data_IF_333795589678
#
_entry.id   IF_333795589678
#
_cell.length_a   1.000
_cell.length_b   1.000
_cell.length_c   1.000
_cell.angle_alpha   90.00
_cell.angle_beta   90.00
_cell.angle_gamma   90.00
#
_symmetry.space_group_name_H-M   'P 1'
#
loop_
_entity.id
_entity.type
_entity.pdbx_description
1 polymer ?
#
# COMPACT_ATOMS: atom_id res chain seq x y z
N UNK A 1 9.91 -6.41 8.37
CA UNK A 1 8.55 -7.12 8.50
C UNK A 1 7.54 -6.01 9.46
N UNK A 2 7.10 -6.15 10.65
CA UNK A 2 6.54 -5.42 11.28
C UNK A 2 6.48 -3.67 10.91
N UNK A 3 7.94 -3.31 10.84
CA UNK A 3 7.43 -1.95 10.29
C UNK A 3 6.75 -1.66 9.01
N UNK A 4 7.05 -2.36 8.06
CA UNK A 4 6.32 -2.46 6.61
C UNK A 4 4.72 -2.60 6.80
N UNK A 5 4.10 -3.62 7.77
CA UNK A 5 2.95 -3.61 8.37
C UNK A 5 2.43 -2.22 8.89
N UNK A 6 3.27 -1.80 9.92
CA UNK A 6 2.42 -0.51 10.64
C UNK A 6 2.21 0.85 9.57
N UNK A 7 3.42 0.92 8.71
CA UNK A 7 3.77 2.19 7.48
C UNK A 7 2.57 1.73 6.61
N UNK A 8 1.49 0.72 6.21
CA UNK A 8 0.55 0.09 5.77
C UNK A 8 -0.98 0.30 6.64
N UNK A 9 -1.06 1.05 7.75
CA UNK A 9 -1.91 0.97 8.57
C UNK A 9 -2.88 -0.18 8.42
N UNK A 10 -4.23 0.08 9.41
CA UNK A 10 -5.23 -1.25 9.47
C UNK A 10 -4.65 -2.31 10.32
N UNK A 11 -3.88 -3.38 10.61
CA UNK A 11 -3.28 -3.95 11.31
C UNK A 11 -3.07 -3.81 12.36
N UNK A 12 -1.99 -2.88 12.77
CA UNK A 12 -0.72 -2.22 13.44
C UNK A 12 -1.02 -0.87 13.89
N UNK A 13 -1.28 -0.47 15.52
CA UNK A 13 -1.16 0.73 16.20
C UNK A 13 -0.16 0.71 16.82
N UNK A 14 0.83 1.57 15.97
CA UNK A 14 2.23 2.00 16.20
C UNK A 14 1.89 3.30 17.15
N UNK A 15 3.01 3.39 17.87
CA UNK A 15 3.71 4.03 18.79
C UNK A 15 5.06 4.48 18.79
N UNK A 16 5.74 5.67 18.45
CA UNK A 16 6.93 6.17 18.43
C UNK A 16 7.16 6.69 16.35
N UNK A 17 8.66 6.71 16.60
CA UNK A 17 8.51 7.18 14.96
C UNK A 17 8.94 5.61 14.13
N UNK A 18 7.36 5.30 13.44
CA UNK A 18 7.85 4.41 12.53
C UNK A 18 8.10 4.72 11.34
N UNK A 19 8.89 6.01 11.29
CA UNK A 19 8.76 6.15 9.29
C UNK A 19 8.19 7.11 8.52
N UNK A 20 8.07 7.76 7.37
CA UNK A 20 7.35 8.34 6.65
C UNK A 20 7.41 8.00 5.20
N UNK A 21 6.53 6.94 4.76
CA UNK A 21 6.42 7.02 3.42
C UNK A 21 6.69 7.99 2.46
N UNK A 22 6.19 9.08 2.43
CA UNK A 22 6.11 10.41 1.78
C UNK A 22 7.66 10.71 1.53
N UNK A 23 8.51 10.89 3.11
CA UNK A 23 9.16 11.20 2.92
C UNK A 23 10.58 10.66 2.14
N UNK A 24 10.45 9.39 2.71
CA UNK A 24 11.30 8.38 3.07
C UNK A 24 12.00 8.01 3.94
N UNK A 25 11.76 8.84 5.25
CA UNK A 25 12.54 8.65 6.45
C UNK A 25 12.34 7.18 7.01
N UNK A 26 13.49 6.94 7.27
CA UNK A 26 13.42 5.35 8.01
C UNK A 26 13.04 5.47 9.34
N UNK A 27 12.46 3.81 10.01
CA UNK A 27 11.29 3.97 11.14
C UNK A 27 13.13 4.09 12.39
N UNK A 28 12.56 4.28 13.30
CA UNK A 28 13.54 4.44 14.83
C UNK A 28 14.38 2.98 14.91
N UNK A 29 14.85 3.06 16.10
CA UNK A 29 15.78 1.91 16.56
C UNK A 29 14.02 0.82 17.26
N UNK A 30 14.06 -0.81 17.02
CA UNK A 30 13.03 -0.96 17.63
C UNK A 30 13.05 -1.20 19.14
N UNK A 31 13.94 -0.71 19.70
CA UNK A 31 14.15 -0.61 21.27
C UNK A 31 13.04 1.02 21.52
N UNK A 32 12.69 2.16 20.35
CA UNK A 32 12.47 3.46 20.57
C UNK A 32 10.57 3.18 20.42
N UNK A 33 10.28 1.74 19.53
CA UNK A 33 8.96 1.96 18.79
C UNK A 33 7.88 1.07 19.76
N UNK A 34 6.73 0.83 19.38
CA UNK A 34 5.67 0.64 20.44
C UNK A 34 4.40 -0.39 19.46
N UNK A 35 4.44 -1.21 19.70
CA UNK A 35 3.08 -1.77 18.10
C UNK A 35 2.68 -3.12 19.11
N UNK A 36 1.25 -2.73 18.79
CA UNK A 36 -0.28 -3.56 19.22
C UNK A 36 -1.07 -3.61 18.21
N UNK A 37 -1.85 -4.66 18.38
CA UNK A 37 -3.05 -4.89 17.25
C UNK A 37 -3.59 -4.55 17.12
N UNK A 38 -4.13 -3.90 16.30
CA UNK A 38 -5.49 -2.54 16.17
C UNK A 38 -6.88 -3.34 16.36
N UNK A 39 -7.46 -2.10 16.63
CA UNK A 39 -9.38 -2.80 17.27
C UNK A 39 -9.83 -3.61 15.65
N UNK A 40 -8.88 -3.29 14.45
CA UNK A 40 -9.50 -3.56 13.29
C UNK A 40 -8.62 -4.92 12.94
N UNK A 41 -7.96 -4.99 12.90
CA UNK A 41 -6.81 -6.29 13.41
C UNK A 41 -8.05 -7.69 13.74
N UNK A 42 -8.25 -7.05 15.06
CA UNK A 42 -8.67 -8.17 16.70
C UNK A 42 -9.84 -8.27 15.78
N UNK A 43 -10.58 -7.49 15.21
CA UNK A 43 -12.06 -8.23 14.48
C UNK A 43 -12.32 -8.63 13.48
N UNK A 44 -11.18 -8.17 12.31
CA UNK A 44 -11.78 -9.01 11.46
C UNK A 44 -10.38 -9.80 10.38
N UNK A 45 -9.54 -9.83 11.14
CA UNK A 45 -8.11 -11.16 10.96
C UNK A 45 -8.45 -12.15 11.32
N UNK A 46 -8.91 -12.49 13.27
CA UNK A 46 -9.42 -13.63 13.75
C UNK A 46 -10.53 -13.32 13.91
N UNK A 47 -10.65 -15.26 13.28
CA UNK A 47 -11.81 -15.79 13.12
C UNK A 47 -11.09 -17.09 13.72
N UNK A 48 -11.52 -17.63 15.11
CA UNK A 48 -11.14 -19.25 15.97
C UNK A 48 -12.09 -20.14 14.78
N UNK A 49 -13.48 -19.71 14.64
CA UNK A 49 -14.43 -20.93 14.16
C UNK A 49 -14.01 -21.15 12.59
N UNK A 50 -13.57 -20.17 11.52
CA UNK A 50 -13.14 -20.17 10.37
C UNK A 50 -11.30 -20.67 10.26
N UNK A 51 -10.90 -20.68 11.58
CA UNK A 51 -9.30 -20.99 11.28
C UNK A 51 -8.85 -22.32 11.11
N UNK A 52 -8.26 -23.01 9.92
CA UNK A 52 -7.42 -24.33 10.60
C UNK A 52 -6.23 -24.28 11.20
N UNK A 53 -6.06 -25.04 12.13
CA UNK A 53 -5.04 -24.85 13.34
C UNK A 53 -4.25 -26.34 12.55
N UNK A 54 -2.94 -26.21 12.95
CA UNK A 54 -1.58 -27.11 13.23
C UNK A 54 -1.13 -26.70 14.44
N UNK A 55 -0.62 -28.05 15.04
CA UNK A 55 -0.18 -27.80 16.16
C UNK A 55 1.59 -27.11 15.47
N UNK A 56 2.28 -26.57 16.94
CA UNK A 56 3.15 -25.94 16.85
C UNK A 56 4.61 -27.02 16.27
N UNK A 57 5.67 -26.43 16.04
CA UNK A 57 6.95 -27.00 15.94
C UNK A 57 7.29 -28.09 17.09
N UNK A 58 6.96 -27.39 18.33
CA UNK A 58 7.33 -28.05 19.46
C UNK A 58 6.16 -28.38 20.28
N UNK A 59 4.91 -28.70 19.78
CA UNK A 59 3.63 -29.26 19.80
C UNK A 59 3.08 -28.58 20.89
N UNK A 60 3.41 -28.04 21.67
CA UNK A 60 2.93 -27.39 22.98
C UNK A 60 1.37 -26.19 22.51
N UNK A 61 1.42 -25.45 21.68
CA UNK A 61 0.37 -25.02 20.58
C UNK A 61 0.05 -25.28 19.70
N UNK A 62 -0.62 -24.58 19.29
CA UNK A 62 -1.20 -24.89 18.16
C UNK A 62 -1.18 -23.03 17.25
N UNK A 63 -0.84 -23.76 15.93
CA UNK A 63 -0.86 -22.18 15.16
C UNK A 63 -1.61 -22.21 13.80
N UNK A 64 -2.04 -21.03 13.28
CA UNK A 64 -2.77 -20.89 11.83
C UNK A 64 -2.04 -21.71 10.87
N UNK A 65 -2.79 -22.44 9.88
CA UNK A 65 -2.23 -22.75 8.91
C UNK A 65 -2.19 -21.49 8.06
N UNK A 66 -3.52 -20.57 7.94
CA UNK A 66 -3.61 -19.61 7.58
C UNK A 66 -4.58 -18.54 8.06
N UNK A 67 -4.81 -17.61 8.19
CA UNK A 67 -5.77 -16.72 8.62
C UNK A 67 -6.74 -16.35 7.53
N UNK A 68 -8.14 -16.66 7.73
CA UNK A 68 -9.22 -16.36 7.05
C UNK A 68 -9.61 -15.04 7.45
N UNK A 69 -9.30 -13.85 6.79
CA UNK A 69 -9.45 -12.36 7.33
C UNK A 69 -11.08 -11.95 6.62
N UNK A 70 -11.66 -11.24 7.18
CA UNK A 70 -13.09 -11.48 6.87
C UNK A 70 -13.26 -9.83 5.57
N UNK A 71 -11.68 -9.35 5.29
CA UNK A 71 -12.30 -8.44 4.88
C UNK A 71 -10.40 -8.45 3.19
N UNK A 72 -11.30 -8.04 2.04
CA UNK A 72 -9.75 -8.31 1.00
C UNK A 72 -8.67 -7.11 1.21
N UNK A 73 -8.48 -7.49 2.31
CA UNK A 73 -7.27 -6.91 2.89
C UNK A 73 -5.96 -6.63 2.22
N UNK A 74 -5.64 -8.04 1.20
CA UNK A 74 -4.27 -7.78 0.01
C UNK A 74 -4.69 -6.69 -0.95
N UNK A 75 -6.33 -6.35 -1.02
CA UNK A 75 -6.37 -5.46 -2.06
C UNK A 75 -6.39 -3.99 -1.70
N UNK A 76 -6.51 -3.83 -0.46
CA UNK A 76 -6.69 -3.12 0.61
C UNK A 76 -5.32 -2.36 0.04
N UNK A 77 -4.07 -2.56 1.27
CA UNK A 77 -2.64 -2.96 1.20
C UNK A 77 -1.84 -3.18 0.09
N UNK A 78 -2.35 -3.61 -0.84
CA UNK A 78 -1.40 -4.31 -2.07
C UNK A 78 -0.32 -4.82 -1.35
N UNK A 79 0.38 -5.75 -2.01
CA UNK A 79 1.08 -6.82 -1.97
C UNK A 79 2.03 -6.98 -3.44
N UNK A 80 3.39 -7.25 -2.91
CA UNK A 80 4.61 -7.13 -4.06
C UNK A 80 5.67 -8.55 -3.39
N UNK A 81 5.22 -9.14 -3.72
CA UNK A 81 6.15 -10.73 -3.79
C UNK A 81 7.53 -11.24 -5.05
N UNK A 82 8.49 -11.49 -4.63
CA UNK A 82 9.80 -11.99 -5.74
C UNK A 82 9.72 -13.02 -5.48
N UNK A 83 9.54 -14.13 -6.14
CA UNK A 83 10.10 -15.81 -6.36
C UNK A 83 10.75 -16.08 -7.67
N UNK A 84 11.61 -17.22 -7.01
CA UNK A 84 12.66 -18.03 -8.58
C UNK A 84 11.09 -17.59 -9.80
N UNK A 85 11.85 -17.12 -10.88
CA UNK A 85 10.85 -17.22 -12.30
C UNK A 85 10.08 -16.65 -12.03
N UNK A 86 9.05 -16.26 -11.03
CA UNK A 86 7.66 -15.46 -11.06
C UNK A 86 8.18 -14.06 -10.27
N UNK A 87 7.03 -13.13 -10.02
CA UNK A 87 6.93 -11.90 -9.37
C UNK A 87 5.14 -11.72 -9.28
N UNK A 88 4.83 -10.88 -8.00
CA UNK A 88 3.62 -10.41 -8.14
C UNK A 88 3.73 -9.55 -7.66
N UNK A 89 2.63 -8.58 -8.28
CA UNK A 89 2.68 -6.87 -7.80
C UNK A 89 0.84 -6.64 -7.87
N UNK A 90 0.15 -6.49 -6.48
CA UNK A 90 -1.24 -5.95 -6.95
C UNK A 90 -1.04 -4.86 -6.21
N UNK A 91 -1.38 -3.88 -6.92
CA UNK A 91 -1.43 -2.53 -6.62
C UNK A 91 -2.72 -2.32 -4.77
N UNK A 92 -2.21 -1.07 -4.14
CA UNK A 92 -3.60 -1.00 -3.40
C UNK A 92 -4.57 -0.10 -3.78
N UNK A 93 -6.06 -0.31 -3.62
CA UNK A 93 -7.00 -0.05 -3.94
C UNK A 93 -7.73 1.21 -1.86
N UNK A 94 -8.59 1.55 -3.18
CA UNK A 94 -9.33 2.61 -1.66
C UNK A 94 -10.46 1.51 -1.05
N UNK A 95 -10.18 1.79 0.47
CA UNK A 95 -11.04 0.85 1.40
C UNK A 95 -12.35 1.21 1.50
N UNK A 96 -12.71 2.44 1.00
CA UNK A 96 -14.41 2.66 0.63
C UNK A 96 -14.92 1.77 -0.20
N UNK A 97 -14.32 1.41 -1.77
CA UNK A 97 -14.42 1.32 -2.89
C UNK A 97 -14.34 -0.18 -2.47
N UNK A 98 -13.55 -0.67 -2.21
CA UNK A 98 -13.36 -1.82 -1.95
C UNK A 98 -14.91 -2.45 -1.02
N UNK A 99 -15.40 -1.96 0.03
CA UNK A 99 -16.14 -2.31 0.47
C UNK A 99 -17.77 -2.20 -0.18
N UNK A 100 -17.51 -0.80 -1.53
CA UNK A 100 -19.24 -0.77 -1.69
C UNK A 100 -18.61 -2.24 -3.03
N UNK A 101 -17.22 -2.64 -3.68
CA UNK A 101 -16.89 -3.51 -4.29
C UNK A 101 -17.78 -4.68 -4.21
N UNK A 102 -17.20 -5.36 -2.28
CA UNK A 102 -17.71 -6.31 -1.74
C UNK A 102 -19.04 -6.28 -1.74
N UNK A 103 -19.91 -5.46 -1.13
CA UNK A 103 -21.61 -5.17 -1.64
C UNK A 103 -22.14 -5.48 -2.80
N UNK A 104 -21.75 -4.72 -3.99
CA UNK A 104 -22.27 -5.01 -4.82
C UNK A 104 -21.62 -6.56 -5.43
N UNK A 105 -20.74 -6.95 -5.07
CA UNK A 105 -20.41 -8.62 -5.44
C UNK A 105 -21.30 -9.64 -4.52
N UNK A 106 -21.64 -9.30 -3.44
CA UNK A 106 -22.78 -9.79 -2.94
C UNK A 106 -24.13 -10.03 -3.44
N UNK A 107 -24.34 -8.79 -4.16
CA UNK A 107 -25.89 -8.43 -4.64
C UNK A 107 -25.74 -9.04 -6.00
N UNK A 108 -24.70 -9.55 -6.73
CA UNK A 108 -24.73 -10.14 -7.95
C UNK A 108 -24.74 -8.82 -9.36
N UNK A 109 -24.21 -7.49 -8.35
CA UNK A 109 -23.88 -6.68 -9.41
C UNK A 109 -22.66 -6.44 -9.91
N UNK A 110 -22.66 -5.73 -11.30
CA UNK A 110 -20.95 -5.53 -11.95
C UNK A 110 -20.84 -4.50 -11.29
N UNK A 111 -19.61 -4.70 -11.11
CA UNK A 111 -18.91 -3.49 -10.38
C UNK A 111 -17.27 -3.15 -10.82
N UNK A 112 -16.69 -1.90 -11.08
CA UNK A 112 -15.48 -1.64 -11.51
C UNK A 112 -14.55 -1.31 -10.37
N UNK A 113 -13.32 -1.68 -10.34
CA UNK A 113 -12.09 -1.26 -8.97
C UNK A 113 -10.82 -0.82 -9.82
N UNK A 114 -10.53 0.10 -9.47
CA UNK A 114 -8.78 0.58 -10.01
C UNK A 114 -8.04 0.68 -8.93
N UNK A 115 -7.30 0.57 -8.71
CA UNK A 115 -5.85 0.53 -8.17
C UNK A 115 -6.31 2.34 -7.84
N UNK A 116 -5.88 2.84 -6.14
CA UNK A 116 -5.60 3.68 -5.77
C UNK A 116 -4.39 3.78 -4.67
N UNK A 117 -3.68 4.70 -4.44
CA UNK A 117 -2.74 5.35 -3.65
C UNK A 117 -2.99 6.15 -2.88
N UNK A 118 -2.29 5.66 -1.28
CA UNK A 118 -2.15 6.64 0.03
C UNK A 118 -0.90 7.76 -0.39
N UNK A 119 -0.46 7.81 -1.08
CA UNK A 119 0.51 8.87 -1.63
C UNK A 119 -0.20 9.72 -2.92
N UNK A 120 -1.45 9.27 -2.87
CA UNK A 120 -2.02 10.44 -4.01
C UNK A 120 -1.33 10.07 -5.44
N UNK A 121 -1.61 11.17 -6.48
CA UNK A 121 -1.76 11.29 -7.47
C UNK A 121 -2.51 11.25 -8.56
N UNK A 122 -2.15 11.48 -9.54
CA UNK A 122 -3.21 11.29 -10.58
C UNK A 122 -3.00 9.26 -11.74
N UNK A 123 -3.57 8.72 -11.83
CA UNK A 123 -3.58 7.25 -12.22
C UNK A 123 -4.15 7.58 -14.08
N UNK A 124 -3.21 6.83 -14.72
CA UNK A 124 -3.85 6.47 -16.15
C UNK A 124 -4.13 5.32 -16.12
N UNK A 125 -5.51 4.37 -16.20
CA UNK A 125 -6.08 2.69 -16.08
C UNK A 125 -6.00 2.75 -17.46
N UNK A 126 -5.71 3.26 -18.32
CA UNK A 126 -6.32 3.15 -19.54
C UNK A 126 -5.83 1.54 -20.39
N UNK A 127 -4.20 1.03 -19.35
CA UNK A 127 -4.18 -0.64 -19.90
C UNK A 127 -3.47 -1.43 -19.05
N UNK A 128 -4.75 -0.65 -17.61
CA UNK A 128 -4.92 -1.73 -16.84
C UNK A 128 -6.00 -2.88 -16.71
N UNK A 129 -4.87 -4.17 -16.42
CA UNK A 129 -6.03 -5.89 -17.21
C UNK A 129 -5.90 -6.14 -15.56
N UNK A 130 -7.48 -5.73 -14.94
CA UNK A 130 -7.04 -6.55 -13.64
C UNK A 130 -7.64 -8.01 -13.52
N UNK A 131 -6.70 -8.28 -12.48
CA UNK A 131 -6.91 -9.83 -12.31
C UNK A 131 -5.83 -10.60 -13.56
N UNK A 132 -5.39 -9.73 -15.08
CA UNK A 132 -4.97 -10.56 -15.96
C UNK A 132 -3.65 -10.55 -15.92
N UNK A 133 -2.95 -11.35 -16.65
CA UNK A 133 -0.94 -11.22 -16.73
C UNK A 133 -1.21 -10.01 -17.76
N UNK A 134 -0.37 -9.17 -17.44
CA UNK A 134 0.16 -8.19 -18.09
C UNK A 134 -0.31 -6.60 -17.92
N UNK A 135 -0.40 -5.45 -18.66
CA UNK A 135 -0.91 -4.33 -18.45
C UNK A 135 0.03 -3.46 -17.55
N UNK A 136 0.01 -2.25 -17.68
CA UNK A 136 0.49 -0.81 -16.92
C UNK A 136 -0.27 -0.15 -16.39
N UNK A 137 -0.30 0.66 -15.01
CA UNK A 137 -0.56 1.90 -15.11
C UNK A 137 0.36 2.51 -14.99
N UNK A 138 -0.03 3.91 -15.09
CA UNK A 138 1.19 5.32 -15.19
C UNK A 138 0.49 6.10 -14.13
N UNK A 139 1.35 6.44 -13.58
CA UNK A 139 1.13 7.34 -12.10
C UNK A 139 2.11 8.75 -12.14
N UNK A 140 1.19 9.52 -12.21
CA UNK A 140 2.06 11.06 -12.22
C UNK A 140 1.61 12.12 -10.73
N UNK A 141 2.47 12.85 -10.29
CA UNK A 141 2.61 14.03 -9.58
C UNK A 141 1.59 14.52 -9.89
N UNK A 142 0.77 14.87 -8.89
CA UNK A 142 0.15 16.35 -9.02
C UNK A 142 0.91 17.73 -8.91
N UNK A 143 0.35 18.53 -10.05
CA UNK A 143 1.27 19.92 -10.10
C UNK A 143 0.02 20.69 -10.37
N UNK A 144 0.04 21.96 -9.57
CA UNK A 144 -0.58 22.95 -9.66
C UNK A 144 0.53 24.36 -9.54
N UNK A 145 -0.53 25.09 -10.08
CA UNK A 145 0.67 26.83 -10.57
C UNK A 145 0.30 27.07 -8.88
N UNK A 146 1.41 28.03 -8.42
CA UNK A 146 1.23 29.03 -7.38
C UNK A 146 0.48 30.25 -8.04
N UNK A 147 -0.08 30.73 -6.62
CA UNK A 147 -0.98 32.15 -6.96
C UNK A 147 -0.68 33.23 -7.58
N UNK A 148 0.77 33.06 -7.13
CA UNK A 148 1.28 34.30 -8.64
C UNK A 148 2.09 33.71 -9.79
N UNK A 149 1.23 32.62 -10.07
CA UNK A 149 2.03 31.93 -11.57
C UNK A 149 3.51 32.06 -11.97
N UNK A 150 4.26 31.99 -10.80
CA UNK A 150 5.78 31.96 -10.55
C UNK A 150 6.60 30.77 -10.20
N UNK A 151 5.40 30.10 -9.88
CA UNK A 151 6.17 28.67 -9.16
C UNK A 151 5.29 27.86 -9.36
N UNK A 152 5.83 26.31 -9.88
CA UNK A 152 4.79 25.29 -10.01
C UNK A 152 4.89 24.54 -8.48
N UNK A 153 4.06 23.74 -7.93
CA UNK A 153 4.05 23.19 -6.56
C UNK A 153 3.27 21.74 -6.80
N UNK A 154 3.94 20.82 -6.45
CA UNK A 154 3.99 19.45 -6.84
C UNK A 154 3.26 19.61 -5.58
N UNK A 155 1.95 18.82 -4.83
CA UNK A 155 0.74 19.10 -4.20
C UNK A 155 0.69 17.19 -3.71
N UNK A 156 0.91 16.38 -4.88
CA UNK A 156 0.94 14.53 -4.89
C UNK A 156 2.01 13.92 -5.32
N UNK A 157 2.48 13.52 -4.76
CA UNK A 157 3.70 12.29 -5.17
C UNK A 157 3.35 11.26 -5.67
N UNK A 158 3.91 10.91 -6.78
CA UNK A 158 3.08 9.59 -7.85
C UNK A 158 3.85 8.13 -6.25
N UNK A 159 3.14 7.41 -6.59
CA UNK A 159 3.07 5.93 -5.75
C UNK A 159 4.58 5.09 -5.94
N UNK A 160 5.26 5.20 -5.01
CA UNK A 160 6.69 4.25 -4.95
C UNK A 160 7.98 5.33 -4.98
N UNK A 161 7.64 6.63 -4.92
CA UNK A 161 8.26 7.52 -5.06
C UNK A 161 8.80 8.12 -3.95
N UNK A 162 9.29 8.83 -3.02
CA UNK A 162 10.03 9.52 -2.10
C UNK A 162 10.16 11.58 -2.31
N UNK A 163 9.70 12.18 -1.44
CA UNK A 163 10.16 13.52 -1.62
C UNK A 163 11.95 13.80 -2.07
N UNK A 164 12.51 13.01 -1.45
CA UNK A 164 13.85 13.31 -1.44
C UNK A 164 13.71 12.40 -3.09
N UNK A 165 13.41 11.26 -3.30
CA UNK A 165 14.14 10.52 -4.69
C UNK A 165 13.34 11.45 -5.61
N UNK A 166 12.49 12.11 -5.50
CA UNK A 166 11.47 13.01 -6.43
C UNK A 166 12.55 14.22 -6.96
N UNK A 167 13.06 15.11 -5.82
CA UNK A 167 14.20 16.03 -5.46
C UNK A 167 15.26 15.66 -6.04
N UNK A 168 15.70 14.51 -5.84
CA UNK A 168 17.10 14.54 -7.02
C UNK A 168 16.95 13.96 -8.24
N UNK A 169 15.65 13.60 -8.75
CA UNK A 169 15.38 13.38 -10.10
C UNK A 169 15.10 14.34 -10.74
N UNK A 170 15.03 15.37 -10.24
CA UNK A 170 14.35 17.12 -10.64
C UNK A 170 15.75 17.27 -11.13
N UNK A 171 16.45 17.75 -9.61
CA UNK A 171 18.01 18.25 -10.01
C UNK A 171 19.13 17.09 -10.96
N UNK A 172 18.96 16.34 -11.25
CA UNK A 172 19.58 15.45 -11.87
C UNK A 172 19.14 15.76 -13.69
N UNK A 173 18.34 16.07 -13.37
CA UNK A 173 17.43 16.43 -15.27
C UNK A 173 17.80 17.90 -15.40
N UNK A 174 17.77 18.60 -14.23
CA UNK A 174 18.21 20.29 -14.31
C UNK A 174 19.23 20.26 -14.39
N UNK A 175 20.72 19.55 -14.31
CA UNK A 175 21.71 19.27 -14.18
C UNK A 175 22.31 19.25 -15.86
N UNK A 176 21.66 18.03 -16.33
CA UNK A 176 21.57 17.73 -17.45
C UNK A 176 21.16 18.25 -18.97
N UNK A 177 20.02 18.96 -18.71
CA UNK A 177 19.89 20.26 -19.66
C UNK A 177 20.18 21.46 -19.59
N UNK A 178 20.74 21.88 -18.79
CA UNK A 178 21.59 23.24 -18.08
C UNK A 178 22.67 23.09 -18.96
N UNK A 179 23.37 21.95 -18.79
CA UNK A 179 24.67 21.69 -19.44
C UNK A 179 24.59 21.60 -21.39
N UNK A 180 23.88 21.70 -21.88
CA UNK A 180 23.71 21.22 -23.39
C UNK A 180 23.35 22.92 -23.92
#
# INVERSE_FOLDING_TARGET
ALVQLGQKDLLIDCQGNWGNILTGDGAAAPRYIEARLSKFALEVVFNPKTTNWKPSYDGRNREPITLPIKFPLLLAQGVEGIAVGLASKILPHNFNELIDACIAHLKHEDFVLYPDFPTGGMIDVSKYCDGMRGGNVKIRAKIEKDNNNRALKITEIPFGRTTSSLIDSIITVSYTHLRA
#
